data_IF_051838112547
#
_entry.id   IF_051838112547
#
_cell.length_a   1.000
_cell.length_b   1.000
_cell.length_c   1.000
_cell.angle_alpha   90.00
_cell.angle_beta   90.00
_cell.angle_gamma   90.00
#
_symmetry.space_group_name_H-M   'P 1'
#
loop_
_entity.id
_entity.type
_entity.pdbx_description
1 polymer ?
#
# COMPACT_ATOMS: atom_id res chain seq x y z
N UNK A 1 -15.51 16.57 4.88
CA UNK A 1 -14.96 15.42 5.39
C UNK A 1 -16.08 14.20 4.42
N UNK A 2 -17.22 13.83 4.96
CA UNK A 2 -18.60 12.98 4.49
C UNK A 2 -18.53 13.10 2.64
N UNK A 3 -18.75 14.80 2.34
CA UNK A 3 -18.76 14.95 0.89
C UNK A 3 -17.49 14.44 -0.33
N UNK A 4 -16.24 14.58 0.34
CA UNK A 4 -15.42 14.08 -0.37
C UNK A 4 -15.64 12.20 -0.13
N UNK A 5 -15.76 11.75 0.88
CA UNK A 5 -16.11 10.71 0.84
C UNK A 5 -17.09 10.05 0.21
N UNK A 6 -17.93 10.38 -0.38
CA UNK A 6 -19.07 10.26 -1.26
C UNK A 6 -18.58 10.57 -2.27
N UNK A 7 -17.68 11.43 -2.81
CA UNK A 7 -17.21 12.25 -4.48
C UNK A 7 -16.33 10.83 -4.45
N UNK A 8 -15.44 10.06 -3.40
CA UNK A 8 -13.88 9.67 -3.66
C UNK A 8 -15.09 7.71 -4.20
N UNK A 9 -16.17 7.63 -3.66
CA UNK A 9 -17.03 6.24 -3.95
C UNK A 9 -17.91 6.49 -5.34
N UNK A 10 -18.26 7.65 -5.16
CA UNK A 10 -18.91 8.06 -6.62
C UNK A 10 -17.74 7.90 -8.09
N UNK A 11 -16.68 7.90 -7.63
CA UNK A 11 -14.98 8.03 -8.49
C UNK A 11 -14.74 6.55 -8.60
N UNK A 12 -15.29 5.26 -8.03
CA UNK A 12 -14.41 4.35 -7.83
C UNK A 12 -14.08 3.72 -9.10
N UNK A 13 -14.77 3.83 -10.23
CA UNK A 13 -14.62 3.15 -11.43
C UNK A 13 -13.33 4.08 -12.48
N UNK A 14 -12.79 5.27 -12.21
CA UNK A 14 -12.07 6.15 -12.78
C UNK A 14 -11.06 6.32 -11.66
N UNK A 15 -9.92 5.92 -12.02
CA UNK A 15 -8.59 5.82 -11.09
C UNK A 15 -8.30 7.37 -11.36
N UNK A 16 -8.06 7.89 -13.05
CA UNK A 16 -7.51 9.27 -12.52
C UNK A 16 -8.35 10.31 -12.13
N UNK A 17 -9.71 10.42 -12.59
CA UNK A 17 -10.82 11.15 -11.73
C UNK A 17 -10.99 11.21 -9.95
N UNK A 18 -10.55 9.89 -9.34
CA UNK A 18 -10.61 9.83 -8.61
C UNK A 18 -9.18 9.89 -7.59
N UNK A 19 -8.32 10.12 -8.26
CA UNK A 19 -6.51 10.59 -7.31
C UNK A 19 -6.58 11.73 -6.60
N UNK A 20 -7.60 12.68 -6.98
CA UNK A 20 -7.11 13.69 -6.45
C UNK A 20 -8.41 13.73 -5.07
N UNK A 21 -9.32 13.00 -4.75
CA UNK A 21 -10.18 12.87 -3.74
C UNK A 21 -9.61 12.14 -2.65
N UNK A 22 -8.80 10.98 -2.40
CA UNK A 22 -8.19 10.48 -1.57
C UNK A 22 -7.09 11.67 -0.49
N UNK A 23 -6.13 12.67 -1.59
CA UNK A 23 -5.44 13.31 -1.33
C UNK A 23 -6.42 14.68 0.08
N UNK A 24 -7.19 14.62 -0.86
CA UNK A 24 -8.21 15.57 -0.28
C UNK A 24 -8.74 15.62 1.19
N UNK A 25 -8.90 14.41 1.39
CA UNK A 25 -9.31 13.60 2.51
C UNK A 25 -7.86 13.34 3.48
N UNK A 26 -6.63 13.27 2.81
CA UNK A 26 -5.66 12.99 3.71
C UNK A 26 -5.19 14.48 4.48
N UNK A 27 -5.20 15.83 3.17
CA UNK A 27 -4.96 16.85 4.16
C UNK A 27 -6.45 17.63 4.79
N UNK A 28 -7.25 17.10 4.92
CA UNK A 28 -8.18 17.87 5.65
C UNK A 28 -8.09 16.79 7.31
N UNK A 29 -7.92 15.76 7.18
CA UNK A 29 -7.66 14.84 8.19
C UNK A 29 -6.37 15.22 9.19
N UNK A 30 -4.99 15.08 8.50
CA UNK A 30 -4.07 15.91 9.20
C UNK A 30 -3.94 16.94 9.38
N UNK A 31 -4.11 18.09 8.38
CA UNK A 31 -4.11 19.52 8.75
C UNK A 31 -5.22 20.69 9.56
N UNK A 32 -6.61 19.69 9.17
CA UNK A 32 -7.68 20.41 9.77
C UNK A 32 -7.84 20.25 11.15
N UNK A 33 -8.44 18.61 11.23
CA UNK A 33 -9.02 18.05 12.55
C UNK A 33 -7.73 17.60 12.92
N UNK A 34 -6.04 17.34 12.72
CA UNK A 34 -5.42 16.81 13.77
C UNK A 34 -5.70 15.23 13.92
N UNK A 35 -6.58 14.37 13.01
CA UNK A 35 -7.29 13.24 13.54
C UNK A 35 -6.15 12.00 14.08
N UNK A 36 -4.80 12.41 13.27
CA UNK A 36 -3.70 10.87 13.62
C UNK A 36 -2.21 11.82 13.92
N UNK A 37 -1.44 11.72 14.39
CA UNK A 37 0.00 12.10 14.23
C UNK A 37 1.10 11.40 13.60
N UNK A 38 1.21 10.96 12.03
CA UNK A 38 2.28 10.14 11.44
C UNK A 38 3.65 10.05 11.85
N UNK A 39 3.90 9.15 12.46
CA UNK A 39 5.27 8.56 12.89
C UNK A 39 5.86 8.14 11.44
N UNK A 40 6.13 7.27 11.19
CA UNK A 40 6.39 6.74 9.90
C UNK A 40 5.48 5.60 9.04
N UNK A 41 5.56 5.11 7.87
CA UNK A 41 5.16 3.90 7.10
C UNK A 41 6.06 3.36 7.46
N UNK A 42 5.65 1.68 8.00
CA UNK A 42 6.22 0.65 8.53
C UNK A 42 6.78 0.00 7.19
N UNK A 43 7.65 -0.91 7.37
CA UNK A 43 8.15 -1.66 6.34
C UNK A 43 8.54 -3.08 6.61
N UNK A 44 8.72 -4.42 5.77
CA UNK A 44 8.63 -5.41 6.30
C UNK A 44 10.36 -5.59 6.21
N UNK A 45 11.54 -5.79 7.61
CA UNK A 45 12.60 -6.27 7.11
C UNK A 45 12.59 -7.85 6.89
N UNK A 46 13.17 -7.99 5.90
CA UNK A 46 13.25 -9.58 5.93
C UNK A 46 14.55 -10.34 5.23
N UNK A 47 14.68 -11.41 6.03
CA UNK A 47 15.69 -11.94 5.84
C UNK A 47 15.83 -12.73 4.94
N UNK A 48 16.39 -12.65 3.97
CA UNK A 48 16.44 -14.03 2.52
C UNK A 48 17.44 -14.98 2.39
N UNK A 49 17.18 -16.21 2.11
CA UNK A 49 18.64 -17.02 1.87
C UNK A 49 18.61 -17.20 0.18
N UNK A 50 20.35 -16.82 0.24
CA UNK A 50 20.51 -16.37 -1.40
C UNK A 50 20.13 -17.58 -2.47
N UNK A 51 20.08 -18.73 -2.13
CA UNK A 51 19.74 -19.75 -2.29
C UNK A 51 18.03 -19.47 -3.21
N UNK A 52 17.49 -18.53 -2.55
CA UNK A 52 16.16 -19.02 -2.82
C UNK A 52 15.82 -17.10 -3.98
N UNK A 53 15.10 -17.61 -4.97
CA UNK A 53 15.04 -16.61 -5.86
C UNK A 53 13.11 -16.49 -5.96
N UNK A 54 12.96 -15.44 -6.62
CA UNK A 54 11.53 -15.33 -7.39
C UNK A 54 10.42 -15.51 -6.43
N UNK A 55 10.62 -14.98 -5.01
CA UNK A 55 9.10 -14.63 -4.46
C UNK A 55 9.58 -13.53 -4.87
N UNK A 56 7.46 -13.33 -4.77
CA UNK A 56 6.82 -12.34 -5.23
C UNK A 56 6.39 -11.65 -4.18
N UNK A 57 6.75 -10.51 -3.54
CA UNK A 57 5.91 -9.70 -2.58
C UNK A 57 5.19 -8.93 -2.90
N UNK A 58 3.92 -8.50 -3.18
CA UNK A 58 3.64 -7.23 -3.87
C UNK A 58 2.77 -6.81 -2.68
N UNK A 59 3.61 -5.49 -1.97
CA UNK A 59 3.75 -4.57 -1.02
C UNK A 59 3.45 -5.63 0.37
N UNK A 60 2.64 -4.74 1.35
CA UNK A 60 3.35 -5.32 3.17
C UNK A 60 2.57 -6.96 3.40
N UNK A 61 1.53 -7.12 2.83
CA UNK A 61 0.41 -7.90 3.21
C UNK A 61 0.52 -9.35 3.28
N UNK A 62 1.39 -9.48 2.12
CA UNK A 62 1.57 -11.72 1.78
C UNK A 62 2.55 -11.52 1.26
N UNK A 63 3.33 -12.61 1.59
CA UNK A 63 4.22 -13.53 0.54
C UNK A 63 3.46 -14.75 -0.50
N UNK A 64 4.13 -14.31 -1.50
CA UNK A 64 4.03 -15.88 -2.89
C UNK A 64 4.85 -16.23 -3.25
N UNK A 65 4.67 -17.47 -2.72
CA UNK A 65 5.62 -18.32 -3.49
C UNK A 65 5.25 -19.32 -4.21
N UNK A 66 4.26 -18.59 -5.14
CA UNK A 66 3.84 -19.80 -6.40
C UNK A 66 5.00 -19.92 -7.63
N UNK A 67 5.82 -18.75 -8.11
CA UNK A 67 6.65 -18.84 -8.25
C UNK A 67 8.69 -18.99 -7.55
N UNK A 68 8.46 -18.85 -6.66
CA UNK A 68 9.93 -19.24 -5.65
C UNK A 68 10.79 -20.75 -6.16
N UNK A 69 11.69 -20.01 -6.29
CA UNK A 69 12.86 -21.31 -7.00
C UNK A 69 14.12 -21.46 -5.48
N UNK A 70 14.69 -22.36 -5.72
CA UNK A 70 15.39 -23.25 -5.04
C UNK A 70 16.31 -23.31 -5.40
N UNK A 71 17.79 -22.68 -5.48
CA UNK A 71 18.60 -23.14 -6.31
C UNK A 71 19.37 -24.21 -5.40
N UNK A 72 19.28 -25.42 -6.27
CA UNK A 72 20.48 -26.83 -5.14
C UNK A 72 21.86 -26.94 -5.91
N UNK A 73 22.74 -26.85 -5.13
CA UNK A 73 24.14 -27.08 -5.59
C UNK A 73 24.10 -27.90 -6.19
N UNK A 74 24.57 -28.40 -7.80
CA UNK A 74 24.70 -29.72 -8.17
C UNK A 74 26.01 -30.29 -7.81
#
# INVERSE_FOLDING_TARGET
MDELVAQSRAQARDASARWETPINLEKTGLDDHAVQIPVYQSYQAILENPQVSDINRPGQSYINYRWADIQTAE
#
